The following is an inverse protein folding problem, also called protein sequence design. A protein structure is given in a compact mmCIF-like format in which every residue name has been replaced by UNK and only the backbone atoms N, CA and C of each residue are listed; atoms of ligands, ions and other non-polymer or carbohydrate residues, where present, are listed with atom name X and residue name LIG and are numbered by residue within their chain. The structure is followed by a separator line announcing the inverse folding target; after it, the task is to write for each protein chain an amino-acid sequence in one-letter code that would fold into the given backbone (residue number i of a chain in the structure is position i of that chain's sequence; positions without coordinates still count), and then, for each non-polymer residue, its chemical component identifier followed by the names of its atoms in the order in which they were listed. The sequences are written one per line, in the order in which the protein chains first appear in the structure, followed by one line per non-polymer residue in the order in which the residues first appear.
data_IF_726508968568
#
_entry.id   IF_726508968568
#
_cell.length_a   1.000
_cell.length_b   1.000
_cell.length_c   1.000
_cell.angle_alpha   90.00
_cell.angle_beta   90.00
_cell.angle_gamma   90.00
#
_symmetry.space_group_name_H-M   'P 1'
#
loop_
_entity.id
_entity.type
_entity.pdbx_description
1 polymer ?
#
# COMPACT_ATOMS: atom_id res chain seq x y z
N UNK A 1 16.88 -19.13 9.50
CA UNK A 1 15.92 -19.50 10.60
C UNK A 1 14.96 -18.41 10.44
N UNK A 2 13.71 -18.96 10.22
CA UNK A 2 12.05 -18.43 9.42
C UNK A 2 11.71 -17.69 11.17
N UNK A 3 11.82 -16.76 11.33
CA UNK A 3 11.52 -16.59 12.77
C UNK A 3 9.94 -16.94 12.29
N UNK A 4 9.21 -17.24 13.88
CA UNK A 4 7.22 -17.66 14.13
C UNK A 4 7.13 -16.33 13.73
N UNK A 5 6.11 -16.05 12.82
CA UNK A 5 5.22 -14.91 12.40
C UNK A 5 4.11 -15.21 12.91
N UNK A 6 3.34 -15.87 13.58
CA UNK A 6 1.91 -16.37 14.26
C UNK A 6 1.30 -15.15 14.78
N UNK A 7 0.34 -14.17 15.04
CA UNK A 7 -0.29 -13.56 15.43
C UNK A 7 0.26 -12.07 15.18
N UNK A 8 1.63 -11.94 14.26
CA UNK A 8 1.75 -10.87 13.81
C UNK A 8 0.72 -9.75 13.11
N UNK A 9 0.85 -8.55 12.84
CA UNK A 9 -0.41 -7.83 12.22
C UNK A 9 0.48 -7.34 11.21
N UNK A 10 0.01 -7.25 9.90
CA UNK A 10 0.54 -6.48 8.67
C UNK A 10 -1.32 -5.61 8.33
N UNK A 11 -0.42 -4.22 8.06
CA UNK A 11 -1.90 -3.28 7.49
C UNK A 11 -1.46 -3.37 6.31
N UNK A 12 -2.89 -2.90 5.42
CA UNK A 12 -3.02 -3.02 4.68
C UNK A 12 -3.86 -1.51 3.95
N UNK A 13 -3.70 -0.70 3.09
CA UNK A 13 -4.40 0.10 2.98
C UNK A 13 -4.81 0.33 1.67
N UNK A 14 -6.33 0.61 1.06
CA UNK A 14 -6.74 0.50 0.00
C UNK A 14 -7.73 1.62 -0.40
N UNK A 15 -7.63 2.22 -1.54
CA UNK A 15 -8.64 3.30 -2.19
C UNK A 15 -10.13 2.09 -2.96
N UNK A 16 -9.82 1.30 -2.90
CA UNK A 16 -10.71 0.18 -4.00
C UNK A 16 -11.02 -0.96 -2.52
N UNK A 17 -12.50 -1.30 -3.00
CA UNK A 17 -12.63 -2.28 -2.17
C UNK A 17 -12.95 -3.93 -2.10
N UNK A 18 -12.70 -4.38 -3.26
CA UNK A 18 -12.63 -5.56 -4.25
C UNK A 18 -11.05 -5.84 -3.84
N UNK A 19 -10.01 -5.39 -3.30
CA UNK A 19 -8.20 -5.74 -3.39
C UNK A 19 -8.62 -6.51 -1.66
N UNK A 20 -9.51 -6.20 -0.71
CA UNK A 20 -9.21 -7.01 0.36
C UNK A 20 -9.48 -8.15 0.82
N UNK A 21 -10.55 -8.85 -0.18
CA UNK A 21 -10.34 -10.45 -0.31
C UNK A 21 -9.45 -10.80 -1.07
N UNK A 22 -8.72 -10.30 -2.16
CA UNK A 22 -7.89 -10.64 -2.60
C UNK A 22 -6.44 -11.02 -1.67
N UNK A 23 -6.39 -9.64 -1.16
CA UNK A 23 -5.43 -9.73 0.06
C UNK A 23 -5.35 -10.81 1.14
N UNK A 24 -6.90 -10.92 1.36
CA UNK A 24 -6.88 -12.09 2.49
C UNK A 24 -6.77 -13.48 2.01
N UNK A 25 -7.06 -13.21 0.89
CA UNK A 25 -6.63 -15.08 0.08
C UNK A 25 -4.63 -15.26 0.11
N UNK A 26 -4.50 -14.37 -0.51
CA UNK A 26 -3.42 -14.65 -0.57
C UNK A 26 -2.57 -14.84 0.79
N UNK A 27 -2.29 -13.74 1.40
CA UNK A 27 -2.28 -14.04 2.87
C UNK A 27 -2.11 -14.93 3.68
N UNK A 28 -3.25 -15.62 3.57
CA UNK A 28 -3.63 -16.89 3.68
C UNK A 28 -3.05 -18.17 3.50
N UNK A 29 -2.63 -18.21 2.18
CA UNK A 29 -1.82 -18.77 1.18
C UNK A 29 -0.46 -19.07 1.55
N UNK A 30 0.02 -17.44 1.77
CA UNK A 30 1.40 -17.14 1.75
C UNK A 30 1.96 -16.87 3.01
N UNK A 31 1.16 -15.89 4.01
CA UNK A 31 1.85 -16.06 5.15
C UNK A 31 0.86 -16.30 6.24
N UNK A 32 0.87 -18.04 6.37
CA UNK A 32 -0.07 -18.79 7.52
C UNK A 32 0.56 -17.91 9.17
N UNK A 33 -0.72 -18.02 9.92
CA UNK A 33 -0.61 -17.14 11.24
C UNK A 33 -0.74 -15.69 11.03
N UNK A 34 -0.12 -14.98 9.92
CA UNK A 34 -0.33 -13.44 10.03
C UNK A 34 -1.68 -13.05 10.18
N UNK A 35 -1.90 -11.88 11.02
CA UNK A 35 -3.37 -11.21 10.96
C UNK A 35 -2.86 -10.04 10.25
N UNK A 36 -3.77 -9.97 9.63
CA UNK A 36 -4.40 -8.96 8.28
C UNK A 36 -5.33 -7.59 8.86
N UNK A 37 -5.06 -6.59 8.84
CA UNK A 37 -5.53 -5.40 9.29
C UNK A 37 -5.80 -4.88 8.35
N UNK A 38 -7.36 -4.29 7.59
CA UNK A 38 -7.63 -3.24 6.68
C UNK A 38 -7.92 -1.89 6.97
N UNK A 39 -7.34 -1.09 6.22
CA UNK A 39 -8.25 0.24 6.13
C UNK A 39 -8.38 0.79 4.82
N UNK A 40 -9.73 0.93 4.44
CA UNK A 40 -10.30 1.33 3.13
C UNK A 40 -10.76 2.94 3.52
N UNK A 41 -10.62 3.76 2.24
CA UNK A 41 -11.28 4.78 2.12
C UNK A 41 -11.48 5.12 0.28
N UNK A 42 -13.02 4.76 -0.16
CA UNK A 42 -12.78 5.06 -1.70
C UNK A 42 -12.71 6.66 -2.14
N UNK A 43 -12.66 7.59 -1.23
CA UNK A 43 -12.75 9.32 -1.61
C UNK A 43 -11.47 9.60 -1.76
N UNK A 44 -10.90 8.73 -1.35
CA UNK A 44 -9.13 8.78 -1.94
C UNK A 44 -9.02 9.11 -3.19
N UNK A 45 -9.34 7.95 -3.54
CA UNK A 45 -9.50 7.49 -5.37
C UNK A 45 -10.15 8.65 -6.17
N UNK A 46 -11.23 8.80 -5.79
CA UNK A 46 -12.56 10.36 -6.16
C UNK A 46 -10.76 11.50 -6.08
N UNK A 47 -10.44 11.89 -4.89
CA UNK A 47 -10.28 13.21 -4.79
C UNK A 47 -8.79 13.32 -5.11
N UNK A 48 -8.16 12.02 -5.41
CA UNK A 48 -7.11 11.70 -6.38
C UNK A 48 -7.66 12.23 -7.66
N UNK A 49 -8.34 11.60 -8.78
CA UNK A 49 -9.11 12.00 -10.06
C UNK A 49 -9.79 13.44 -10.41
N UNK A 50 -9.92 13.90 -9.59
CA UNK A 50 -10.41 15.54 -9.01
C UNK A 50 -9.48 16.14 -9.30
N UNK A 51 -7.80 15.86 -9.16
CA UNK A 51 -6.59 16.85 -9.26
C UNK A 51 -5.67 16.82 -10.43
N UNK A 52 -5.19 17.50 -10.74
CA UNK A 52 -4.46 17.53 -12.18
C UNK A 52 -3.54 16.20 -12.06
N UNK A 53 -3.36 15.09 -13.10
CA UNK A 53 -2.16 14.06 -13.49
C UNK A 53 -1.09 14.24 -13.08
N UNK A 54 -0.61 13.52 -11.89
CA UNK A 54 0.37 13.51 -11.09
C UNK A 54 0.66 14.26 -9.63
N UNK A 55 -0.70 15.04 -9.42
CA UNK A 55 -0.79 15.78 -8.24
C UNK A 55 -1.47 14.87 -6.98
N UNK A 56 -1.23 14.34 -5.96
CA UNK A 56 -1.46 14.01 -4.98
C UNK A 56 -2.31 15.42 -4.29
N UNK A 57 -3.61 15.50 -3.61
CA UNK A 57 -3.92 16.76 -2.95
C UNK A 57 -3.50 16.28 -1.73
N UNK A 58 -3.05 17.59 -1.03
CA UNK A 58 -2.96 17.62 0.87
C UNK A 58 -3.78 16.86 0.98
N UNK A 59 -5.01 16.63 1.14
CA UNK A 59 -5.69 16.11 1.97
C UNK A 59 -5.75 14.49 2.05
N UNK A 60 -5.27 14.10 0.64
CA UNK A 60 -4.77 12.61 0.56
C UNK A 60 -3.69 12.42 1.60
N UNK A 61 -2.44 13.43 1.05
CA UNK A 61 -1.23 13.39 1.78
C UNK A 61 -1.37 12.56 3.60
N UNK A 62 -2.07 13.96 4.08
CA UNK A 62 -2.64 13.78 5.53
C UNK A 62 -3.26 12.60 5.91
N UNK A 63 -4.28 12.46 5.03
CA UNK A 63 -5.23 11.13 5.29
C UNK A 63 -4.63 9.82 5.29
N UNK A 64 -3.32 9.68 3.88
CA UNK A 64 -2.72 8.48 4.10
C UNK A 64 -1.66 8.16 5.32
N UNK A 65 -1.14 9.63 5.48
CA UNK A 65 -0.36 9.44 6.93
C UNK A 65 -1.38 9.13 8.04
N UNK A 66 -2.52 9.28 8.59
CA UNK A 66 -3.47 9.05 9.94
C UNK A 66 -3.46 7.64 9.54
N UNK A 67 -4.05 7.10 8.07
CA UNK A 67 -4.15 5.78 7.97
C UNK A 67 -3.08 5.00 8.86
N UNK A 68 -1.56 5.40 8.52
CA UNK A 68 -0.62 4.60 8.75
C UNK A 68 -0.49 4.72 10.35
N UNK A 69 -0.71 5.31 10.96
CA UNK A 69 -0.03 6.01 12.31
C UNK A 69 -1.51 4.84 13.29
N UNK A 70 -2.62 5.26 12.43
CA UNK A 70 -3.69 4.15 13.01
C UNK A 70 -3.68 2.72 12.84
N UNK A 71 -2.89 2.02 12.14
CA UNK A 71 -2.31 0.98 11.67
C UNK A 71 -1.45 0.63 12.58
N UNK A 72 -0.39 1.39 12.74
CA UNK A 72 0.93 1.23 13.59
C UNK A 72 0.29 1.34 15.08
N UNK A 73 -0.55 2.06 15.16
CA UNK A 73 -1.00 1.95 16.51
C UNK A 73 -2.37 0.98 17.58
N UNK A 74 -2.22 -0.07 16.55
CA UNK A 74 -2.93 -1.23 16.03
C UNK A 74 -2.45 -2.08 16.15
N UNK A 75 -1.10 -2.00 16.52
CA UNK A 75 -0.11 -3.01 16.61
C UNK A 75 1.03 -3.80 14.90
N UNK A 76 0.55 -2.98 13.95
CA UNK A 76 0.72 -3.76 12.54
C UNK A 76 2.22 -3.51 12.73
N UNK A 77 2.91 -4.65 12.45
CA UNK A 77 4.43 -4.20 12.82
C UNK A 77 5.17 -3.93 10.90
N UNK A 78 4.42 -4.09 9.69
CA UNK A 78 4.36 -3.72 9.13
C UNK A 78 3.03 -3.02 8.25
N UNK A 79 2.84 -1.57 7.56
CA UNK A 79 2.45 -1.41 6.58
C UNK A 79 2.60 -1.54 5.04
N UNK A 80 1.42 -1.78 4.39
CA UNK A 80 1.35 -1.98 2.52
C UNK A 80 0.25 -1.24 1.99
N UNK A 81 0.63 0.12 1.60
CA UNK A 81 -0.33 0.53 0.54
C UNK A 81 -0.43 0.05 -0.54
N UNK A 82 -1.55 -0.45 -1.19
CA UNK A 82 -2.28 -1.58 -2.34
C UNK A 82 -2.26 -0.72 -2.92
N UNK A 83 -2.25 0.61 -3.53
CA UNK A 83 -3.23 1.73 -4.58
C UNK A 83 -1.66 2.19 -4.89
N UNK A 84 -1.91 1.47 -6.44
CA UNK A 84 -0.99 2.02 -7.73
C UNK A 84 -1.01 3.80 -7.86
N UNK A 85 -1.96 4.45 -7.22
CA UNK A 85 -2.36 5.96 -7.71
C UNK A 85 -1.59 7.07 -5.86
N UNK A 86 -0.90 5.97 -5.10
CA UNK A 86 -0.64 6.65 -3.64
C UNK A 86 0.90 6.62 -3.65
N UNK A 87 1.75 6.98 -4.49
CA UNK A 87 3.12 6.27 -3.98
C UNK A 87 3.89 7.32 -3.69
N UNK A 88 3.77 8.22 -4.03
CA UNK A 88 3.53 9.98 -2.78
C UNK A 88 2.74 10.15 -1.50
N UNK A 89 1.91 9.85 -1.52
CA UNK A 89 1.38 9.68 0.10
C UNK A 89 1.59 8.25 0.63
N UNK A 90 2.16 7.66 0.35
CA UNK A 90 2.95 6.76 0.85
C UNK A 90 4.68 7.35 1.20
N UNK A 91 5.25 7.71 0.12
CA UNK A 91 6.66 8.31 0.65
C UNK A 91 6.40 9.07 1.57
N UNK A 92 5.49 10.34 1.70
CA UNK A 92 5.12 11.16 2.81
C UNK A 92 4.31 10.43 3.95
N UNK A 93 3.91 9.37 4.31
CA UNK A 93 3.17 8.54 5.12
C UNK A 93 3.89 8.05 6.17
N UNK A 94 5.44 7.17 5.02
CA UNK A 94 6.36 6.24 5.79
C UNK A 94 6.82 7.55 6.78
N UNK A 95 7.40 8.46 6.60
CA UNK A 95 7.78 9.98 7.87
C UNK A 95 7.17 10.09 8.73
N UNK A 96 6.18 9.54 8.95
CA UNK A 96 5.44 9.54 9.96
C UNK A 96 4.96 8.64 10.75
N UNK A 97 5.39 7.39 10.40
CA UNK A 97 5.45 6.18 11.57
C UNK A 97 6.54 5.46 11.90
N UNK A 98 7.15 4.90 12.59
CA UNK A 98 8.07 4.22 12.54
C UNK A 98 7.94 2.64 12.13
N UNK A 99 7.15 1.90 12.04
CA UNK A 99 7.02 0.51 10.96
C UNK A 99 7.42 1.09 9.68
N UNK A 100 8.05 -0.15 8.68
CA UNK A 100 8.00 -0.26 7.26
C UNK A 100 7.11 -0.04 6.99
N UNK A 101 6.66 0.74 6.22
CA UNK A 101 5.91 1.42 5.32
C UNK A 101 6.41 1.19 3.39
N UNK A 102 5.24 -0.07 2.87
CA UNK A 102 5.78 -0.05 1.30
C UNK A 102 4.79 0.20 0.62
N UNK A 103 4.95 0.69 -0.34
CA UNK A 103 4.25 1.10 -1.41
C UNK A 103 4.29 -0.46 -2.50
N UNK A 104 3.36 -1.32 -2.49
CA UNK A 104 3.18 -2.83 -2.76
C UNK A 104 3.55 -2.64 -4.75
N UNK A 105 3.60 -1.60 -5.35
CA UNK A 105 4.46 -1.51 -6.39
C UNK A 105 5.70 -1.53 -6.60
N UNK A 106 6.54 -0.78 -6.38
CA UNK A 106 7.96 -1.04 -5.93
C UNK A 106 8.34 -2.02 -6.09
N UNK A 107 7.79 -2.74 -4.69
CA UNK A 107 8.30 -4.53 -4.35
C UNK A 107 8.45 -5.17 -5.90
N UNK A 108 7.27 -4.38 -6.74
CA UNK A 108 7.11 -5.53 -7.73
C UNK A 108 7.99 -5.19 -9.43
N UNK A 109 8.55 -3.60 -9.25
CA UNK A 109 9.41 -2.82 -10.25
C UNK A 109 10.80 -3.31 -9.54
N UNK A 110 11.03 -3.42 -8.82
CA UNK A 110 12.35 -3.69 -7.90
C UNK A 110 12.58 -5.11 -8.19
N UNK A 111 11.91 -5.72 -8.46
CA UNK A 111 12.06 -7.59 -8.64
C UNK A 111 11.86 -8.00 -10.29
N UNK A 112 11.23 -7.18 -11.16
CA UNK A 112 11.38 -7.01 -12.75
C UNK A 112 12.75 -6.25 -12.87
N UNK A 113 13.45 -5.43 -12.60
CA UNK A 113 14.67 -4.50 -12.87
C UNK A 113 15.62 -5.41 -12.17
N UNK A 114 15.58 -5.76 -11.38
CA UNK A 114 16.66 -7.10 -11.86
C UNK A 114 16.87 -8.10 -12.46
N UNK A 115 15.90 -8.34 -13.29
CA UNK A 115 15.80 -9.47 -13.92
C UNK A 115 15.68 -9.26 -15.47
N UNK A 116 14.89 -8.31 -15.76
CA UNK A 116 14.75 -7.92 -17.58
C UNK A 116 15.55 -6.51 -17.75
N UNK A 117 16.06 -6.37 -18.77
CA UNK A 117 16.72 -5.09 -19.74
C UNK A 117 15.37 -4.13 -20.28
N UNK A 118 14.43 -4.52 -20.59
CA UNK A 118 13.31 -3.89 -21.37
C UNK A 118 11.83 -4.70 -20.59
N UNK A 119 11.04 -3.80 -19.88
CA UNK A 119 9.56 -3.63 -19.53
C UNK A 119 9.05 -2.52 -19.83
N UNK A 120 7.88 -3.42 -19.93
CA UNK A 120 6.67 -2.72 -20.45
C UNK A 120 5.58 -2.66 -19.09
N UNK A 121 4.86 -1.35 -18.99
CA UNK A 121 4.02 -0.89 -17.70
C UNK A 121 2.80 -0.85 -18.67
N UNK A 122 1.79 -1.81 -18.21
CA UNK A 122 0.31 -1.58 -18.39
C UNK A 122 -0.51 -1.05 -16.74
N UNK A 123 -0.75 0.09 -17.37
CA UNK A 123 -1.93 0.78 -15.81
C UNK A 123 -3.39 1.08 -16.07
N UNK A 124 -3.68 1.39 -15.33
CA UNK A 124 -5.32 1.06 -15.33
C UNK A 124 -5.59 2.82 -15.67
N UNK A 125 -4.62 4.09 -15.82
CA UNK A 125 -4.95 5.23 -15.44
C UNK A 125 -3.41 5.94 -15.81
N UNK A 126 -3.66 7.05 -16.53
CA UNK A 126 -2.16 7.69 -16.58
C UNK A 126 -1.66 8.35 -15.33
N UNK A 127 -2.57 8.33 -14.18
CA UNK A 127 -2.21 9.02 -12.47
C UNK A 127 -0.75 7.54 -11.80
N UNK A 128 -1.33 6.86 -12.83
CA UNK A 128 -0.67 5.77 -11.96
C UNK A 128 1.02 6.09 -13.00
N UNK A 129 1.96 6.96 -12.46
CA UNK A 129 3.07 7.33 -12.40
C UNK A 129 4.20 5.65 -11.64
N UNK A 130 4.56 4.70 -12.04
CA UNK A 130 5.49 4.17 -11.87
C UNK A 130 6.95 4.90 -11.15
#
# INVERSE_FOLDING_TARGET
MSADKTGRKVGFLHTTPSTIGMVNRFAQANLPGVVTVHVYDGNVKIDNFKSPIGVTPKSNLLRWANFGDGLERSGCELIVSCCSLMPRATDYARQAVSVPFVQLDSIILDRVVERHARIGVLTTTPYTTP
#
